data_IF_927010382164
#
_entry.id   IF_927010382164
#
_cell.length_a   1.000
_cell.length_b   1.000
_cell.length_c   1.000
_cell.angle_alpha   90.00
_cell.angle_beta   90.00
_cell.angle_gamma   90.00
#
_symmetry.space_group_name_H-M   'P 1'
#
loop_
_entity.id
_entity.type
_entity.pdbx_description
1 polymer ?
#
# COMPACT_ATOMS: atom_id res chain seq x y z
N UNK A 1 -16.25 32.15 -6.70
CA UNK A 1 -16.55 32.39 -5.44
C UNK A 1 -18.00 33.43 -5.52
N UNK A 2 -19.02 32.57 -5.10
CA UNK A 2 -20.59 33.54 -4.44
C UNK A 2 -20.40 34.49 -5.17
N UNK A 3 -20.52 35.35 -6.36
CA UNK A 3 -20.58 36.62 -7.53
C UNK A 3 -20.22 37.72 -6.71
N UNK A 4 -18.75 37.52 -6.13
CA UNK A 4 -18.68 38.73 -4.76
C UNK A 4 -16.98 38.73 -5.11
N UNK A 5 -16.29 37.60 -5.24
CA UNK A 5 -14.73 37.25 -6.04
C UNK A 5 -14.62 36.54 -6.92
N UNK A 6 -13.55 36.72 -7.50
CA UNK A 6 -12.87 36.59 -8.86
C UNK A 6 -11.23 35.61 -8.74
N UNK A 7 -11.21 34.30 -8.38
CA UNK A 7 -9.92 33.80 -8.95
C UNK A 7 -9.20 34.06 -9.80
N UNK A 8 -8.03 34.97 -10.44
CA UNK A 8 -7.44 35.25 -11.60
C UNK A 8 -6.00 34.53 -11.37
N UNK A 9 -5.54 33.31 -11.96
CA UNK A 9 -4.79 32.03 -11.43
C UNK A 9 -4.03 32.14 -12.94
N UNK A 10 -2.68 32.53 -13.11
CA UNK A 10 -1.99 32.42 -14.52
C UNK A 10 -0.84 31.16 -14.03
N UNK A 11 -0.50 30.66 -15.39
CA UNK A 11 0.94 29.69 -14.95
C UNK A 11 1.46 29.52 -15.92
N UNK A 12 2.97 29.87 -15.89
CA UNK A 12 3.28 30.27 -16.85
C UNK A 12 4.55 28.72 -17.43
N UNK A 13 4.96 29.06 -18.63
CA UNK A 13 5.70 27.26 -19.21
C UNK A 13 6.35 26.66 -18.38
N UNK A 14 7.12 27.57 -17.29
CA UNK A 14 7.54 26.89 -15.98
C UNK A 14 7.30 25.88 -14.60
N UNK A 15 5.69 26.19 -15.01
CA UNK A 15 5.35 25.85 -13.89
C UNK A 15 5.05 26.72 -12.89
N UNK A 16 5.25 28.10 -12.83
CA UNK A 16 5.50 29.25 -11.80
C UNK A 16 4.14 29.88 -12.11
N UNK A 17 3.07 29.64 -10.23
CA UNK A 17 1.93 29.65 -10.20
C UNK A 17 1.92 31.39 -9.80
N UNK A 18 1.42 32.47 -10.70
CA UNK A 18 0.70 33.74 -9.62
C UNK A 18 -0.94 33.43 -9.91
N UNK A 19 -1.28 34.21 -8.77
CA UNK A 19 -2.60 34.15 -8.20
C UNK A 19 -3.48 35.30 -7.82
N UNK A 20 -4.54 35.78 -7.73
CA UNK A 20 -4.91 37.13 -7.55
C UNK A 20 -6.25 36.55 -7.29
N UNK A 21 -6.85 37.29 -6.10
CA UNK A 21 -8.22 37.16 -6.02
C UNK A 21 -8.71 38.76 -5.91
N UNK A 22 -9.45 38.84 -6.77
CA UNK A 22 -10.40 40.32 -7.26
C UNK A 22 -12.09 40.38 -6.50
N UNK A 23 -12.06 41.40 -5.80
CA UNK A 23 -13.23 41.81 -5.66
C UNK A 23 -14.21 42.31 -6.30
N UNK A 24 -15.40 41.77 -7.14
CA UNK A 24 -15.86 42.58 -8.22
C UNK A 24 -16.55 43.30 -8.05
N UNK A 25 -17.35 44.06 -6.93
CA UNK A 25 -17.99 44.88 -6.62
C UNK A 25 -17.16 46.75 -7.20
N UNK A 26 -15.72 46.27 -6.38
CA UNK A 26 -14.95 47.23 -6.43
C UNK A 26 -13.77 47.43 -7.73
N UNK A 27 -13.88 46.10 -8.28
CA UNK A 27 -12.48 45.72 -9.49
C UNK A 27 -11.33 45.75 -8.73
N UNK A 28 -11.05 45.50 -7.04
CA UNK A 28 -9.72 45.71 -6.77
C UNK A 28 -9.21 44.36 -6.21
N UNK A 29 -7.92 44.36 -6.40
CA UNK A 29 -7.28 42.99 -5.65
C UNK A 29 -7.07 43.12 -4.39
N UNK A 30 -8.54 41.85 -3.53
CA UNK A 30 -8.24 41.55 -2.03
C UNK A 30 -7.34 40.72 -1.28
N UNK A 31 -6.07 41.48 -0.94
CA UNK A 31 -5.26 41.16 -0.34
C UNK A 31 -5.07 40.79 1.05
N UNK A 32 -6.24 40.81 1.90
CA UNK A 32 -6.99 40.73 3.31
C UNK A 32 -6.23 38.74 3.04
N UNK A 33 -6.45 38.08 2.49
CA UNK A 33 -6.58 36.32 2.65
C UNK A 33 -5.13 36.08 2.55
N UNK A 34 -3.82 36.83 1.91
CA UNK A 34 -2.63 36.38 2.11
C UNK A 34 -1.85 36.84 3.69
N UNK A 35 -2.75 37.91 4.06
CA UNK A 35 -2.31 38.51 5.62
C UNK A 35 -2.14 36.67 6.48
N UNK A 36 -1.16 36.49 6.53
CA UNK A 36 -0.96 35.76 8.10
C UNK A 36 -0.96 36.36 9.63
N UNK A 37 -2.19 35.25 10.21
CA UNK A 37 -2.95 35.76 11.32
C UNK A 37 -4.65 36.69 11.59
N UNK A 38 -4.28 36.96 9.99
CA UNK A 38 -5.92 37.28 9.85
C UNK A 38 -6.62 36.07 9.94
N UNK A 39 -7.61 36.11 11.06
CA UNK A 39 -8.40 34.73 11.44
C UNK A 39 -10.40 35.49 11.25
N UNK A 40 -10.40 35.99 10.86
CA UNK A 40 -11.81 36.77 10.54
C UNK A 40 -12.48 36.00 9.45
N UNK A 41 -13.87 35.31 9.91
CA UNK A 41 -14.93 34.03 9.09
C UNK A 41 -14.43 34.30 7.79
N UNK A 42 -14.87 35.48 7.50
CA UNK A 42 -15.12 36.05 6.28
C UNK A 42 -13.83 36.12 5.70
N UNK A 43 -12.77 36.21 5.59
CA UNK A 43 -11.24 36.25 5.27
C UNK A 43 -10.90 34.31 5.15
N UNK A 44 -11.13 33.87 5.99
CA UNK A 44 -10.61 32.38 6.21
C UNK A 44 -12.07 31.95 4.90
N UNK A 45 -13.17 32.16 5.10
CA UNK A 45 -14.35 31.45 3.61
C UNK A 45 -13.10 31.83 2.26
N UNK A 46 -12.98 32.91 1.98
CA UNK A 46 -12.35 33.18 1.05
C UNK A 46 -11.20 32.83 0.72
N UNK A 47 -10.11 32.52 1.55
CA UNK A 47 -8.80 31.72 1.78
C UNK A 47 -9.44 30.33 1.35
N UNK A 48 -10.27 29.27 1.79
CA UNK A 48 -10.68 28.19 1.19
C UNK A 48 -10.95 28.00 0.75
N UNK A 49 -12.12 28.90 -0.15
CA UNK A 49 -12.22 28.79 -1.75
C UNK A 49 -11.15 28.82 -2.36
N UNK A 50 -10.23 29.95 -2.77
CA UNK A 50 -9.39 29.72 -3.14
C UNK A 50 -8.09 28.92 -2.78
N UNK A 51 -8.11 27.69 -1.96
CA UNK A 51 -7.26 26.72 -1.84
C UNK A 51 -7.93 25.68 -2.79
N UNK A 52 -9.29 25.28 -2.27
CA UNK A 52 -10.18 24.62 -3.51
C UNK A 52 -10.17 24.63 -4.43
N UNK A 53 -9.87 25.85 -5.62
CA UNK A 53 -9.60 26.23 -6.63
C UNK A 53 -8.03 26.15 -6.75
N UNK A 54 -7.42 25.88 -6.29
CA UNK A 54 -5.76 25.66 -6.64
C UNK A 54 -5.91 24.18 -6.53
N UNK A 55 -6.61 23.54 -5.50
CA UNK A 55 -6.15 22.41 -5.57
C UNK A 55 -7.17 21.50 -6.67
N UNK A 56 -7.67 21.57 -7.34
CA UNK A 56 -9.03 21.45 -8.10
C UNK A 56 -7.49 21.93 -9.15
N UNK A 57 -6.96 22.58 -9.77
CA UNK A 57 -6.18 23.16 -10.61
C UNK A 57 -5.20 21.87 -10.66
N UNK A 58 -4.20 21.85 -9.18
CA UNK A 58 -3.48 21.12 -9.28
C UNK A 58 -3.39 19.26 -9.38
N UNK A 59 -4.98 18.90 -8.96
CA UNK A 59 -5.76 17.90 -9.42
C UNK A 59 -5.96 17.47 -10.74
N UNK A 60 -6.28 18.37 -11.57
CA UNK A 60 -6.59 18.20 -13.07
C UNK A 60 -5.99 19.02 -13.78
N UNK A 61 -4.85 19.31 -14.10
CA UNK A 61 -3.78 20.20 -14.28
C UNK A 61 -2.80 19.63 -14.70
N UNK A 62 -2.77 19.06 -13.29
CA UNK A 62 -1.11 18.87 -12.88
C UNK A 62 -0.89 17.02 -12.93
N UNK A 63 0.60 16.78 -13.39
CA UNK A 63 0.57 15.27 -13.07
C UNK A 63 1.59 15.89 -11.42
N UNK A 64 1.23 14.92 -10.61
CA UNK A 64 2.25 14.84 -9.29
C UNK A 64 3.54 14.34 -9.73
N UNK A 65 4.17 15.18 -9.36
CA UNK A 65 6.13 15.18 -9.32
C UNK A 65 6.41 14.81 -7.59
N UNK A 66 7.13 13.62 -7.50
CA UNK A 66 7.63 13.08 -6.25
C UNK A 66 9.30 12.94 -5.97
N UNK A 67 10.20 13.29 -7.13
CA UNK A 67 11.39 13.20 -7.41
C UNK A 67 11.80 14.35 -8.31
N UNK A 68 13.16 14.69 -8.66
CA UNK A 68 13.96 15.22 -8.94
C UNK A 68 14.32 15.29 -10.94
N UNK A 69 14.26 13.80 -10.74
CA UNK A 69 14.74 13.52 -12.39
C UNK A 69 13.27 13.03 -13.07
N UNK A 70 12.91 13.30 -14.79
CA UNK A 70 12.19 12.74 -15.43
C UNK A 70 11.91 11.55 -15.66
N UNK A 71 12.61 10.46 -15.35
CA UNK A 71 12.72 8.76 -15.80
C UNK A 71 12.20 8.51 -14.24
N UNK A 72 12.44 9.35 -12.34
CA UNK A 72 12.15 8.32 -11.90
C UNK A 72 10.78 9.08 -11.41
N UNK A 73 10.12 9.94 -11.78
CA UNK A 73 9.11 10.71 -11.80
C UNK A 73 7.83 9.68 -12.66
N UNK A 74 8.26 9.78 -13.61
CA UNK A 74 7.53 8.38 -14.70
C UNK A 74 8.14 6.80 -14.38
N UNK A 75 8.89 6.38 -13.74
CA UNK A 75 8.86 4.97 -12.85
C UNK A 75 7.46 4.97 -12.02
N UNK A 76 7.45 6.20 -10.93
CA UNK A 76 7.33 6.30 -9.61
C UNK A 76 5.26 6.15 -10.13
N UNK A 77 5.37 6.87 -11.55
CA UNK A 77 3.70 7.21 -11.85
C UNK A 77 3.03 5.47 -12.30
N UNK A 78 4.50 4.79 -12.71
CA UNK A 78 4.16 3.49 -13.59
C UNK A 78 4.14 2.28 -11.93
N UNK A 79 4.77 2.38 -10.66
CA UNK A 79 4.21 2.15 -10.21
C UNK A 79 3.30 2.25 -9.36
N UNK A 80 2.73 3.88 -9.49
CA UNK A 80 1.29 3.60 -8.93
C UNK A 80 0.18 2.92 -9.60
N UNK A 81 0.32 3.23 -11.14
CA UNK A 81 -0.58 2.91 -11.95
C UNK A 81 -0.82 1.62 -11.65
N UNK A 82 -0.10 0.44 -11.75
CA UNK A 82 0.27 -1.17 -12.19
C UNK A 82 -0.12 -1.47 -10.40
N UNK A 83 0.34 -0.95 -9.07
CA UNK A 83 0.23 -1.30 -7.61
C UNK A 83 -0.53 -0.68 -6.96
N UNK A 84 -1.05 0.53 -7.15
CA UNK A 84 -1.81 1.65 -5.86
C UNK A 84 -0.68 1.82 -5.01
N UNK A 85 0.49 2.30 -5.44
CA UNK A 85 1.66 2.11 -3.79
C UNK A 85 2.10 3.61 -4.47
N UNK A 86 2.18 4.83 -3.99
CA UNK A 86 2.96 6.12 -3.63
C UNK A 86 3.90 6.08 -2.67
N UNK A 87 5.22 6.95 -2.60
CA UNK A 87 6.24 6.22 -2.56
C UNK A 87 5.65 7.26 -0.83
N UNK A 88 6.13 6.72 0.24
CA UNK A 88 6.28 7.57 1.74
C UNK A 88 7.70 7.84 2.00
N UNK A 89 7.67 9.22 2.39
CA UNK A 89 8.92 9.89 2.83
C UNK A 89 9.17 10.24 4.17
N UNK A 90 9.65 9.06 4.93
CA UNK A 90 10.16 8.55 6.12
C UNK A 90 10.49 9.38 7.23
N UNK A 91 11.71 10.02 5.91
CA UNK A 91 12.74 11.21 7.27
C UNK A 91 13.09 12.07 6.94
N UNK A 92 13.29 13.39 7.86
CA UNK A 92 13.25 14.50 8.05
C UNK A 92 14.74 14.98 7.72
N UNK A 93 15.84 14.30 7.76
CA UNK A 93 16.90 14.08 7.96
C UNK A 93 16.99 13.83 6.09
N UNK A 94 16.66 13.57 5.65
CA UNK A 94 16.29 12.67 4.19
C UNK A 94 15.18 13.15 3.62
N UNK A 95 14.69 14.18 2.93
CA UNK A 95 13.45 13.98 2.71
C UNK A 95 12.94 13.60 1.28
N UNK A 96 14.15 14.15 0.73
CA UNK A 96 13.87 13.44 -0.77
C UNK A 96 13.73 11.42 -0.63
N UNK A 97 13.60 11.02 0.05
CA UNK A 97 13.70 9.79 -0.30
C UNK A 97 12.63 8.98 -0.10
N UNK A 98 12.11 8.09 -1.12
CA UNK A 98 10.72 8.02 -1.21
C UNK A 98 10.78 6.17 -1.33
N UNK A 99 10.39 5.86 -0.33
CA UNK A 99 10.24 4.36 0.12
C UNK A 99 9.07 3.61 -0.70
N UNK A 100 9.15 2.75 -1.68
CA UNK A 100 7.89 1.83 -2.25
C UNK A 100 7.75 0.29 -1.39
N UNK A 101 6.64 0.59 -0.70
CA UNK A 101 5.66 -0.53 0.57
C UNK A 101 4.84 -1.19 -0.45
N UNK A 102 4.57 -2.35 -0.35
CA UNK A 102 3.61 -3.63 -0.45
C UNK A 102 2.74 -3.12 0.46
N UNK A 103 1.20 -3.26 -0.54
CA UNK A 103 -0.04 -2.82 0.69
C UNK A 103 -0.53 -4.04 1.68
N UNK A 104 0.08 -5.26 0.95
CA UNK A 104 -0.30 -6.24 1.83
C UNK A 104 0.54 -6.58 2.68
N UNK A 105 2.05 -6.87 2.49
CA UNK A 105 2.79 -7.15 3.56
C UNK A 105 3.55 -5.93 4.56
N UNK A 106 3.61 -4.93 3.90
CA UNK A 106 3.48 -3.82 4.22
C UNK A 106 5.75 -3.84 4.28
N UNK A 107 6.17 -4.86 3.63
CA UNK A 107 7.49 -4.71 3.16
C UNK A 107 7.75 -3.81 2.29
N UNK A 108 9.12 -2.74 2.71
CA UNK A 108 9.91 -2.57 1.33
C UNK A 108 9.79 -3.81 -0.48
N UNK A 109 9.80 -2.77 -1.08
CA UNK A 109 10.41 -3.40 -1.80
C UNK A 109 11.12 -2.52 -2.91
N UNK A 110 10.85 -1.25 -3.23
CA UNK A 110 11.82 -0.34 -3.73
C UNK A 110 12.17 0.93 -2.79
N UNK A 111 12.95 1.74 -2.92
CA UNK A 111 13.70 3.06 -2.38
C UNK A 111 14.28 3.69 -3.25
N UNK A 112 14.02 5.26 -3.48
CA UNK A 112 14.57 5.97 -4.00
C UNK A 112 15.25 7.04 -3.49
N UNK A 113 16.59 7.20 -3.75
CA UNK A 113 17.42 7.68 -3.22
C UNK A 113 18.22 8.94 -4.07
N UNK A 114 18.61 10.17 -3.95
CA UNK A 114 19.42 10.83 -4.40
C UNK A 114 20.86 11.07 -3.57
N UNK A 115 21.80 10.67 -4.42
CA UNK A 115 23.50 10.58 -4.29
C UNK A 115 24.09 10.94 -5.01
N UNK A 116 25.47 11.01 -4.61
CA UNK A 116 26.34 11.43 -6.00
C UNK A 116 26.84 10.05 -6.10
N UNK A 117 26.70 9.83 -7.59
CA UNK A 117 27.42 9.04 -8.45
C UNK A 117 28.44 7.77 -7.80
N UNK A 118 29.34 8.69 -7.10
CA UNK A 118 30.61 7.87 -6.90
C UNK A 118 30.11 6.71 -5.78
N UNK A 119 29.30 6.75 -5.15
CA UNK A 119 28.39 5.90 -4.31
C UNK A 119 28.02 4.89 -4.68
N UNK A 120 27.72 4.25 -5.93
CA UNK A 120 27.91 3.46 -6.94
C UNK A 120 28.77 2.84 -8.33
N UNK A 121 29.07 4.09 -8.32
CA UNK A 121 30.67 3.81 -9.43
C UNK A 121 31.60 4.24 -9.12
N UNK A 122 32.56 4.16 -9.36
CA UNK A 122 34.00 4.01 -8.10
C UNK A 122 34.28 5.18 -9.38
N UNK A 123 34.93 6.82 -8.76
CA UNK A 123 35.73 7.99 -9.39
C UNK A 123 34.67 7.98 -10.62
N UNK A 124 33.24 7.98 -10.32
CA UNK A 124 32.12 9.07 -11.28
C UNK A 124 31.43 9.99 -10.43
N UNK A 125 31.27 11.43 -10.30
CA UNK A 125 30.48 12.16 -9.24
C UNK A 125 29.61 12.68 -10.34
N UNK A 126 28.95 13.52 -9.53
CA UNK A 126 27.52 14.20 -9.87
C UNK A 126 26.28 13.56 -9.12
N UNK A 127 25.16 14.34 -9.21
CA UNK A 127 24.32 13.81 -8.30
C UNK A 127 23.16 13.11 -9.26
N UNK A 128 22.68 12.18 -8.74
CA UNK A 128 21.65 11.31 -9.81
C UNK A 128 20.98 10.57 -8.61
N UNK A 129 19.65 10.38 -9.31
CA UNK A 129 18.88 9.76 -8.15
C UNK A 129 18.73 7.76 -8.85
N UNK A 130 18.59 6.88 -7.25
CA UNK A 130 19.03 5.60 -7.65
C UNK A 130 17.67 5.26 -7.27
N UNK A 131 17.04 3.83 -7.94
CA UNK A 131 15.96 2.93 -7.49
C UNK A 131 16.74 1.85 -6.83
N UNK A 132 16.89 1.57 -5.66
CA UNK A 132 16.72 -0.02 -5.07
C UNK A 132 16.16 -0.61 -4.72
N UNK A 133 16.27 -1.99 -5.33
CA UNK A 133 14.94 -2.96 -5.53
C UNK A 133 15.86 -4.05 -4.54
N UNK A 134 14.71 -4.74 -3.85
CA UNK A 134 14.53 -6.17 -3.15
C UNK A 134 14.95 -7.11 -4.03
N UNK A 135 15.48 -8.18 -4.53
CA UNK A 135 15.60 -9.17 -5.82
C UNK A 135 15.93 -10.88 -4.96
N UNK A 136 16.20 -10.64 -4.01
CA UNK A 136 16.56 -12.14 -3.11
C UNK A 136 17.75 -12.90 -3.85
N UNK A 137 17.15 -13.84 -4.40
CA UNK A 137 17.72 -15.32 -5.36
C UNK A 137 18.01 -14.54 -6.60
N UNK A 138 17.48 -13.35 -7.12
CA UNK A 138 17.34 -13.25 -8.57
C UNK A 138 18.77 -11.71 -9.07
N UNK A 139 19.12 -11.41 -7.71
CA UNK A 139 20.56 -10.43 -7.55
C UNK A 139 21.51 -11.17 -8.32
N UNK A 140 21.90 -12.39 -8.26
CA UNK A 140 22.90 -13.07 -8.71
C UNK A 140 22.72 -12.78 -10.75
N UNK A 141 21.93 -12.99 -11.26
CA UNK A 141 21.00 -13.07 -12.76
C UNK A 141 20.80 -11.37 -13.01
N UNK A 142 20.67 -10.71 -12.47
CA UNK A 142 20.37 -9.10 -12.84
C UNK A 142 21.34 -8.67 -12.71
N UNK A 143 22.56 -8.66 -11.59
CA UNK A 143 23.52 -7.56 -12.22
C UNK A 143 24.39 -7.95 -12.81
N UNK A 144 24.39 -8.97 -13.78
CA UNK A 144 25.07 -9.15 -14.98
C UNK A 144 24.19 -8.28 -16.12
N UNK A 145 23.28 -7.82 -16.48
CA UNK A 145 22.48 -6.69 -17.08
C UNK A 145 23.08 -5.04 -16.62
N UNK A 146 23.47 -4.59 -18.51
CA UNK A 146 24.28 -3.04 -18.10
C UNK A 146 22.83 -2.38 -17.35
N UNK A 147 23.58 -1.54 -16.36
CA UNK A 147 22.67 -0.58 -15.80
C UNK A 147 22.12 -0.87 -14.47
N UNK A 148 22.79 -2.14 -14.18
CA UNK A 148 22.35 -2.53 -12.63
C UNK A 148 22.92 -2.60 -12.06
N UNK A 149 23.73 -2.25 -10.90
CA UNK A 149 24.83 -2.48 -9.71
C UNK A 149 24.43 -2.77 -8.09
N UNK A 150 25.49 -3.12 -7.55
CA UNK A 150 25.33 -3.90 -6.69
C UNK A 150 25.12 -2.76 -5.29
N UNK A 151 24.34 -2.61 -4.63
CA UNK A 151 23.83 -1.81 -3.76
C UNK A 151 25.02 -1.42 -2.56
N UNK A 152 25.09 0.43 -2.27
CA UNK A 152 25.60 1.22 -2.02
C UNK A 152 25.56 0.69 -0.74
N UNK A 153 24.97 0.17 0.06
CA UNK A 153 25.35 -0.59 1.50
C UNK A 153 25.43 -2.01 1.53
N UNK A 154 26.78 -2.66 1.32
CA UNK A 154 27.12 -4.02 1.45
C UNK A 154 26.69 -4.94 2.33
N UNK A 155 25.45 -4.57 2.99
CA UNK A 155 25.16 -5.64 3.42
C UNK A 155 23.85 -6.02 3.40
N UNK A 156 23.43 -5.13 2.55
CA UNK A 156 21.99 -5.94 1.55
C UNK A 156 22.44 -6.39 0.54
N UNK A 157 22.42 -8.03 0.31
CA UNK A 157 22.54 -9.03 -0.64
C UNK A 157 22.18 -9.12 -1.16
N UNK A 158 20.53 -8.75 -0.60
CA UNK A 158 19.29 -9.13 -2.07
C UNK A 158 18.51 -8.00 -1.94
N UNK A 159 19.51 -7.11 -2.59
CA UNK A 159 19.17 -5.47 -3.28
C UNK A 159 19.95 -5.04 -4.53
N UNK A 160 19.40 -4.35 -6.00
CA UNK A 160 20.52 -3.79 -7.00
C UNK A 160 19.93 -2.50 -6.31
N UNK A 161 20.86 -1.85 -7.34
CA UNK A 161 20.66 -0.84 -7.64
C UNK A 161 20.71 -0.15 -8.75
N UNK A 162 20.02 0.51 -9.87
CA UNK A 162 19.45 1.42 -10.66
C UNK A 162 19.76 2.83 -11.16
N UNK A 163 20.70 2.78 -11.82
CA UNK A 163 20.74 4.60 -12.44
C UNK A 163 19.80 5.26 -12.60
N UNK A 164 18.98 6.04 -12.04
CA UNK A 164 17.71 6.77 -12.96
C UNK A 164 18.04 7.72 -13.73
N UNK A 165 18.72 7.21 -14.89
CA UNK A 165 19.77 8.18 -15.95
C UNK A 165 19.54 7.59 -17.61
N UNK A 166 18.18 6.55 -17.40
CA UNK A 166 17.74 6.59 -18.70
C UNK A 166 18.56 5.67 -19.41
N UNK A 167 19.74 4.91 -18.80
CA UNK A 167 20.34 3.93 -19.50
C UNK A 167 19.85 2.62 -19.56
N UNK A 168 19.05 2.47 -18.59
CA UNK A 168 17.68 1.16 -19.12
C UNK A 168 16.13 2.21 -19.30
N UNK A 169 15.45 1.13 -20.08
CA UNK A 169 14.45 1.74 -20.33
C UNK A 169 13.49 1.41 -19.21
N UNK A 170 12.41 2.07 -19.33
CA UNK A 170 11.46 2.12 -18.12
C UNK A 170 10.46 0.94 -18.17
N UNK A 171 10.46 -0.05 -19.13
CA UNK A 171 10.24 -1.10 -19.26
C UNK A 171 10.99 -2.23 -18.42
N UNK A 172 12.15 -2.05 -18.45
CA UNK A 172 13.21 -2.98 -18.20
C UNK A 172 13.10 -2.75 -16.51
N UNK A 173 13.15 -1.32 -16.37
CA UNK A 173 13.12 -0.99 -14.72
C UNK A 173 11.61 -2.19 -14.08
N UNK A 174 10.68 -1.88 -15.02
CA UNK A 174 9.23 -2.30 -14.68
C UNK A 174 9.25 -3.47 -14.21
N UNK A 175 9.79 -4.15 -15.28
CA UNK A 175 10.31 -5.79 -14.80
C UNK A 175 10.97 -6.51 -13.98
N UNK A 176 12.22 -5.57 -13.21
CA UNK A 176 12.76 -5.60 -11.70
C UNK A 176 11.71 -5.52 -11.19
N UNK A 177 10.93 -4.57 -10.73
CA UNK A 177 9.67 -3.46 -10.00
C UNK A 177 9.05 -4.50 -9.66
N UNK A 178 8.40 -5.58 -10.69
CA UNK A 178 7.79 -6.58 -10.97
C UNK A 178 8.21 -7.70 -9.65
N UNK A 179 9.81 -8.54 -10.24
CA UNK A 179 10.48 -9.35 -9.45
C UNK A 179 10.11 -8.73 -7.82
N UNK A 180 10.55 -7.23 -7.70
CA UNK A 180 10.44 -6.90 -6.43
C UNK A 180 9.21 -7.10 -5.32
N UNK A 181 8.19 -6.53 -5.89
CA UNK A 181 7.25 -6.52 -6.09
C UNK A 181 6.06 -7.85 -5.18
N UNK A 182 6.50 -8.49 -6.55
CA UNK A 182 6.26 -10.34 -5.82
C UNK A 182 7.00 -10.67 -4.87
N UNK A 183 7.97 -10.47 -4.20
CA UNK A 183 8.95 -11.35 -3.66
C UNK A 183 8.44 -10.55 -2.23
N UNK A 184 7.80 -9.33 -2.26
CA UNK A 184 7.34 -8.60 -1.33
C UNK A 184 6.22 -8.51 -1.19
N UNK A 185 5.21 -9.72 -1.87
CA UNK A 185 4.13 -9.52 -1.78
C UNK A 185 3.76 -10.89 -1.28
N UNK A 186 3.71 -11.03 0.27
CA UNK A 186 3.74 -12.11 1.16
C UNK A 186 2.19 -12.72 1.68
N UNK A 187 2.27 -13.71 0.91
CA UNK A 187 0.57 -13.99 1.30
C UNK A 187 0.28 -14.37 2.95
N UNK A 188 -0.71 -13.74 3.18
CA UNK A 188 -0.98 -13.91 4.63
C UNK A 188 -1.56 -15.05 4.86
N UNK A 189 -2.05 -15.41 6.43
CA UNK A 189 -2.17 -16.97 7.02
C UNK A 189 -3.03 -16.41 7.79
N UNK A 190 -3.77 -16.41 8.49
CA UNK A 190 -4.76 -15.82 9.55
C UNK A 190 -6.12 -16.99 10.01
N UNK A 191 -5.67 -17.11 11.21
CA UNK A 191 -6.66 -17.78 12.15
C UNK A 191 -8.16 -16.70 12.10
N UNK A 192 -9.23 -17.55 12.08
CA UNK A 192 -10.62 -16.43 12.09
C UNK A 192 -11.65 -17.03 12.72
N UNK A 193 -11.99 -16.35 13.47
CA UNK A 193 -12.92 -17.05 14.46
C UNK A 193 -14.97 -17.48 13.78
N UNK A 194 -15.01 -18.31 14.20
CA UNK A 194 -16.15 -18.97 13.23
C UNK A 194 -17.23 -19.80 14.23
N UNK A 195 -18.12 -18.68 14.85
CA UNK A 195 -19.08 -18.84 15.94
C UNK A 195 -20.36 -20.02 15.32
N UNK A 196 -20.75 -21.37 16.10
CA UNK A 196 -21.66 -21.92 15.61
C UNK A 196 -23.31 -21.61 15.41
N UNK A 197 -23.20 -20.50 16.72
CA UNK A 197 -24.34 -19.97 16.84
C UNK A 197 -25.19 -19.42 16.06
N UNK A 198 -24.20 -18.36 15.40
CA UNK A 198 -24.31 -17.56 13.99
C UNK A 198 -24.42 -18.17 12.89
N UNK A 199 -23.71 -19.16 12.59
CA UNK A 199 -23.34 -19.83 11.23
C UNK A 199 -23.06 -21.46 11.64
N UNK A 200 -23.88 -22.80 10.90
CA UNK A 200 -23.99 -23.98 10.81
C UNK A 200 -22.60 -24.30 9.96
N UNK A 201 -21.21 -23.53 10.32
CA UNK A 201 -20.16 -24.14 10.20
C UNK A 201 -19.46 -25.35 10.03
N UNK A 202 -20.16 -26.77 10.74
CA UNK A 202 -19.80 -27.78 10.67
C UNK A 202 -20.32 -28.47 9.34
N UNK A 203 -21.77 -27.67 8.71
CA UNK A 203 -22.07 -28.69 7.40
C UNK A 203 -21.71 -27.37 6.60
N UNK A 204 -21.10 -26.62 6.25
CA UNK A 204 -20.84 -25.66 5.77
C UNK A 204 -20.18 -26.01 4.16
N UNK A 205 -19.08 -27.15 4.42
CA UNK A 205 -18.23 -27.67 3.29
C UNK A 205 -18.74 -29.03 3.08
N UNK A 206 -19.94 -29.40 3.01
CA UNK A 206 -20.74 -30.99 3.26
C UNK A 206 -20.76 -30.94 1.74
N UNK A 207 -21.50 -29.81 1.14
CA UNK A 207 -22.11 -29.97 -0.33
C UNK A 207 -21.51 -29.44 -1.17
N UNK A 208 -20.51 -28.45 -0.88
CA UNK A 208 -19.64 -27.26 -1.60
C UNK A 208 -18.24 -27.22 -1.11
N UNK A 209 -17.03 -27.18 -1.70
CA UNK A 209 -15.54 -26.68 -0.74
C UNK A 209 -15.52 -24.96 -0.80
N UNK A 210 -16.34 -24.69 -1.93
CA UNK A 210 -16.05 -22.76 -1.56
C UNK A 210 -17.71 -22.49 -0.84
N UNK A 211 -17.41 -21.64 0.11
CA UNK A 211 -18.57 -20.27 0.64
C UNK A 211 -18.30 -19.28 0.47
N UNK A 212 -19.27 -18.28 1.17
CA UNK A 212 -19.03 -16.73 0.92
C UNK A 212 -18.67 -16.87 2.61
N UNK A 213 -18.26 -16.31 3.22
CA UNK A 213 -18.13 -15.30 4.57
C UNK A 213 -17.65 -14.41 4.68
N UNK A 214 -17.57 -13.68 6.02
CA UNK A 214 -17.14 -12.67 6.56
C UNK A 214 -16.08 -12.04 6.27
N UNK A 215 -15.57 -10.76 5.06
CA UNK A 215 -14.34 -10.53 5.27
C UNK A 215 -14.25 -9.86 6.59
N UNK A 216 -12.79 -9.89 7.03
CA UNK A 216 -11.90 -8.98 7.47
C UNK A 216 -11.09 -8.07 7.17
N UNK A 217 -10.41 -6.97 7.92
CA UNK A 217 -9.81 -6.23 6.93
C UNK A 217 -8.33 -6.62 7.24
N UNK A 218 -7.19 -6.48 5.91
CA UNK A 218 -6.05 -7.23 5.51
C UNK A 218 -6.14 -8.35 5.15
N UNK A 219 -6.91 -8.93 4.94
CA UNK A 219 -7.20 -10.57 4.33
C UNK A 219 -7.68 -10.11 2.64
N UNK A 220 -6.53 -10.94 1.81
CA UNK A 220 -6.16 -10.63 0.74
C UNK A 220 -6.29 -12.10 -0.42
N UNK A 221 -6.83 -11.97 -1.46
CA UNK A 221 -7.12 -12.95 -2.43
C UNK A 221 -5.29 -13.93 -2.42
N UNK A 222 -5.64 -15.06 -2.29
CA UNK A 222 -4.67 -16.28 -2.06
C UNK A 222 -4.08 -16.43 -0.53
N UNK A 223 -4.58 -15.49 0.37
CA UNK A 223 -4.42 -15.42 1.72
C UNK A 223 -5.03 -17.05 1.77
N UNK A 224 -4.48 -17.70 3.14
CA UNK A 224 -4.75 -19.08 4.02
C UNK A 224 -5.65 -17.88 4.99
N UNK A 225 -6.55 -18.79 5.55
CA UNK A 225 -7.73 -18.38 6.80
C UNK A 225 -8.04 -20.03 7.16
N UNK A 226 -7.67 -19.83 8.84
CA UNK A 226 -7.90 -20.96 9.10
C UNK A 226 -9.37 -21.20 10.32
N UNK A 227 -10.43 -21.69 9.85
CA UNK A 227 -11.56 -21.50 10.83
C UNK A 227 -11.34 -21.44 11.93
N UNK A 228 -11.31 -21.24 12.83
CA UNK A 228 -11.48 -21.64 14.33
C UNK A 228 -12.68 -21.74 14.96
N UNK A 229 -12.80 -22.53 14.74
CA UNK A 229 -14.44 -22.84 15.30
C UNK A 229 -14.70 -22.76 16.96
N UNK A 230 -15.27 -22.34 17.30
CA UNK A 230 -16.11 -21.43 18.97
C UNK A 230 -16.16 -22.74 19.54
N UNK A 231 -16.93 -22.51 20.97
CA UNK A 231 -17.74 -23.34 21.80
C UNK A 231 -18.59 -23.58 21.09
N UNK A 232 -19.23 -25.05 21.09
CA UNK A 232 -18.19 -26.11 22.05
C UNK A 232 -17.20 -26.71 21.79
N UNK A 233 -17.02 -26.55 20.40
CA UNK A 233 -15.82 -27.39 19.50
C UNK A 233 -14.26 -26.63 20.26
N UNK A 234 -14.45 -25.34 20.16
CA UNK A 234 -13.10 -24.61 20.59
C UNK A 234 -11.89 -25.35 19.98
N UNK A 235 -11.81 -25.15 18.42
CA UNK A 235 -10.36 -26.17 17.56
C UNK A 235 -10.56 -25.64 16.41
N UNK A 236 -9.95 -25.53 15.62
CA UNK A 236 -9.62 -24.85 13.89
C UNK A 236 -9.95 -26.38 13.22
N UNK A 237 -11.06 -26.04 12.49
CA UNK A 237 -11.42 -27.29 12.21
C UNK A 237 -11.24 -27.17 10.05
N UNK A 238 -10.92 -26.11 9.81
CA UNK A 238 -10.80 -25.55 8.09
C UNK A 238 -10.03 -25.58 8.51
N UNK A 239 -8.88 -25.68 7.13
CA UNK A 239 -7.96 -24.48 6.55
C UNK A 239 -8.66 -23.74 4.98
N UNK A 240 -8.74 -22.65 4.63
CA UNK A 240 -9.36 -22.50 3.68
C UNK A 240 -8.11 -21.43 2.39
N UNK A 241 -8.37 -21.43 1.36
CA UNK A 241 -7.81 -20.10 0.49
C UNK A 241 -8.57 -19.52 0.20
N UNK A 242 -8.11 -18.24 0.36
CA UNK A 242 -9.14 -16.93 -0.08
C UNK A 242 -9.16 -16.64 -1.65
N UNK A 243 -10.30 -16.86 -2.28
CA UNK A 243 -10.22 -16.82 -3.77
C UNK A 243 -10.26 -15.47 -4.23
N UNK A 244 -11.36 -14.89 -3.79
CA UNK A 244 -12.04 -13.35 -4.18
C UNK A 244 -12.48 -12.40 -2.87
N UNK A 245 -11.96 -11.62 -2.83
CA UNK A 245 -12.33 -10.55 -1.74
C UNK A 245 -13.12 -9.08 -2.13
N UNK A 246 -13.54 -8.12 -1.42
CA UNK A 246 -14.37 -7.02 -1.48
C UNK A 246 -15.85 -7.22 -2.20
N UNK A 247 -16.06 -8.48 -1.81
CA UNK A 247 -17.52 -8.86 -2.60
C UNK A 247 -18.38 -7.86 -1.87
N UNK A 248 -19.36 -6.88 -2.53
CA UNK A 248 -20.39 -6.11 -1.87
C UNK A 248 -21.05 -7.22 -1.34
N UNK A 249 -21.54 -6.71 0.10
CA UNK A 249 -23.03 -7.71 0.57
C UNK A 249 -23.67 -7.08 1.27
N UNK A 250 -24.61 -6.64 1.50
CA UNK A 250 -25.61 -5.81 2.63
C UNK A 250 -25.97 -6.92 3.32
N UNK A 251 -25.73 -7.11 4.81
CA UNK A 251 -26.18 -8.18 5.94
C UNK A 251 -26.54 -7.78 7.47
N UNK A 252 -27.39 -7.19 7.73
CA UNK A 252 -27.68 -6.78 8.97
C UNK A 252 -28.28 -7.79 9.95
N UNK A 253 -28.09 -8.09 10.80
CA UNK A 253 -29.39 -8.76 12.07
C UNK A 253 -28.80 -8.45 13.43
N UNK A 254 -29.25 -8.71 14.46
CA UNK A 254 -29.18 -8.13 15.60
C UNK A 254 -27.25 -8.31 16.31
N UNK A 255 -26.84 -9.24 15.74
CA UNK A 255 -24.83 -9.67 15.92
C UNK A 255 -24.12 -9.19 14.75
N UNK A 256 -24.18 -9.37 13.67
CA UNK A 256 -23.36 -9.26 12.53
C UNK A 256 -24.11 -8.07 11.65
N UNK A 257 -23.45 -7.32 11.07
CA UNK A 257 -23.33 -6.15 9.92
C UNK A 257 -21.87 -6.63 9.36
N UNK A 258 -22.81 -6.63 7.95
CA UNK A 258 -21.26 -7.03 6.88
C UNK A 258 -21.97 -6.02 5.83
N UNK A 259 -20.84 -5.25 5.28
CA UNK A 259 -20.74 -4.48 4.29
C UNK A 259 -20.24 -5.34 2.34
N UNK A 260 -19.56 -6.23 3.11
CA UNK A 260 -18.84 -7.22 2.16
C UNK A 260 -17.92 -8.43 2.62
N UNK A 261 -17.76 -9.06 2.05
CA UNK A 261 -17.88 -10.54 2.15
C UNK A 261 -16.34 -11.19 1.01
N UNK A 262 -15.82 -12.43 1.74
CA UNK A 262 -14.79 -12.48 0.70
C UNK A 262 -15.21 -14.24 0.15
N UNK A 263 -14.83 -15.06 -0.69
CA UNK A 263 -15.07 -15.85 -1.20
C UNK A 263 -14.07 -17.15 -0.74
N UNK A 264 -13.98 -18.14 0.04
CA UNK A 264 -13.19 -18.68 0.60
C UNK A 264 -13.43 -20.37 0.08
N UNK A 265 -12.56 -21.20 -0.18
CA UNK A 265 -12.43 -22.60 -0.79
C UNK A 265 -11.81 -23.58 0.41
N UNK A 266 -12.17 -24.45 0.77
CA UNK A 266 -11.52 -25.57 1.70
C UNK A 266 -10.74 -26.27 0.86
N UNK A 267 -9.41 -26.29 1.56
CA UNK A 267 -8.42 -27.06 1.72
C UNK A 267 -8.22 -28.38 1.99
N UNK A 268 -8.19 -28.20 3.29
CA UNK A 268 -7.99 -28.86 4.35
C UNK A 268 -9.06 -29.19 5.97
N UNK A 269 -9.25 -30.36 6.11
CA UNK A 269 -9.99 -30.41 7.13
C UNK A 269 -9.16 -30.86 8.59
N UNK A 270 -9.18 -30.26 9.61
CA UNK A 270 -8.65 -30.82 11.15
C UNK A 270 -9.27 -31.59 11.94
N UNK A 271 -9.05 -32.91 12.51
CA UNK A 271 -10.16 -33.20 13.92
C UNK A 271 -10.03 -32.47 14.80
N UNK A 272 -11.21 -32.37 15.61
CA UNK A 272 -11.23 -31.48 16.54
C UNK A 272 -10.84 -31.05 17.73
N UNK A 273 -9.79 -32.45 17.90
CA UNK A 273 -8.84 -32.60 18.61
C UNK A 273 -7.43 -32.35 18.20
N UNK A 274 -7.70 -32.23 17.14
CA UNK A 274 -5.72 -31.43 16.54
C UNK A 274 -5.39 -30.33 16.88
N UNK A 275 -6.27 -29.25 16.82
CA UNK A 275 -6.07 -27.48 17.35
C UNK A 275 -6.77 -26.98 17.84
N UNK A 276 -6.79 -27.77 19.17
CA UNK A 276 -8.10 -27.13 20.05
C UNK A 276 -7.60 -25.93 21.03
N UNK A 277 -8.06 -25.41 21.32
CA UNK A 277 -7.73 -23.59 22.21
C UNK A 277 -6.59 -23.91 22.96
N UNK A 278 -6.55 -25.14 23.93
CA UNK A 278 -5.11 -25.36 24.69
C UNK A 278 -4.18 -25.60 23.65
N UNK A 279 -4.27 -25.92 22.69
CA UNK A 279 -3.28 -25.95 22.24
C UNK A 279 -2.52 -25.00 21.41
N UNK A 280 -3.72 -23.83 20.87
CA UNK A 280 -3.48 -22.46 20.25
C UNK A 280 -2.84 -22.07 21.85
N UNK A 281 -2.84 -22.23 22.67
CA UNK A 281 -2.28 -20.91 23.85
C UNK A 281 -1.08 -21.90 23.43
N UNK A 282 -0.30 -22.85 24.05
CA UNK A 282 1.11 -22.96 23.65
C UNK A 282 1.69 -22.81 22.16
N UNK A 283 0.75 -22.19 21.31
CA UNK A 283 1.68 -21.14 20.30
C UNK A 283 1.63 -19.92 20.65
N UNK A 284 1.19 -19.11 21.60
CA UNK A 284 0.53 -17.78 21.93
C UNK A 284 -0.26 -17.20 21.39
N UNK A 285 -1.33 -17.96 21.08
CA UNK A 285 -3.12 -17.61 20.60
C UNK A 285 -3.46 -17.53 22.12
N UNK A 286 -3.64 -16.54 22.96
CA UNK A 286 -4.52 -16.56 24.12
C UNK A 286 -6.02 -16.11 23.92
N UNK A 287 -6.37 -15.52 22.81
CA UNK A 287 -7.46 -15.28 22.78
C UNK A 287 -8.13 -15.06 21.30
N UNK A 288 -9.28 -15.54 20.51
CA UNK A 288 -9.64 -15.16 18.89
C UNK A 288 -10.99 -14.83 19.10
N UNK A 289 -11.09 -13.40 18.84
CA UNK A 289 -12.08 -12.75 19.04
C UNK A 289 -12.21 -11.37 17.80
N UNK A 290 -11.28 -12.03 16.72
CA UNK A 290 -11.39 -11.33 15.19
C UNK A 290 -9.86 -12.08 14.76
N UNK A 291 -9.61 -11.44 13.58
CA UNK A 291 -8.15 -12.38 12.83
C UNK A 291 -7.64 -11.70 13.22
N UNK A 292 -6.49 -13.31 13.04
CA UNK A 292 -4.72 -13.59 13.77
C UNK A 292 -4.14 -13.97 13.05
N UNK A 293 -3.07 -12.99 12.53
CA UNK A 293 -1.73 -13.69 12.44
C UNK A 293 -1.06 -14.83 13.10
N UNK A 294 -0.70 -16.19 12.25
CA UNK A 294 -0.07 -17.02 12.81
C UNK A 294 1.72 -17.00 13.30
N UNK A 295 2.08 -17.41 14.18
CA UNK A 295 3.56 -17.54 14.37
C UNK A 295 3.95 -18.64 13.56
N UNK A 296 5.30 -18.31 12.99
CA UNK A 296 5.88 -19.55 11.61
C UNK A 296 5.84 -20.71 12.45
N UNK A 297 5.86 -21.25 13.99
CA UNK A 297 5.96 -22.38 14.51
C UNK A 297 4.35 -22.60 13.95
N UNK A 298 3.53 -22.33 14.34
CA UNK A 298 1.90 -22.73 14.48
C UNK A 298 1.49 -22.82 12.90
N UNK A 299 2.33 -21.86 11.79
CA UNK A 299 2.15 -21.96 10.57
C UNK A 299 2.70 -23.52 10.00
N UNK A 300 4.60 -23.81 10.16
CA UNK A 300 4.57 -24.74 9.77
C UNK A 300 3.79 -26.36 10.59
N UNK A 301 2.94 -26.52 12.10
CA UNK A 301 2.33 -27.45 12.29
C UNK A 301 0.87 -27.77 11.59
N UNK A 302 0.18 -26.28 11.52
CA UNK A 302 -0.93 -26.55 10.45
C UNK A 302 -0.70 -27.39 9.20
N UNK A 303 0.38 -27.15 8.63
CA UNK A 303 1.05 -26.98 7.13
C UNK A 303 2.07 -28.74 6.77
N UNK A 304 2.20 -29.17 8.16
CA UNK A 304 2.20 -30.33 8.16
C UNK A 304 1.23 -31.38 8.01
#
# INVERSE_FOLDING_TARGET
MNNTFRADIVIDVKGQVIGKVIELELDEEYINFRIEGNTGEFVGKVREEYKNILKDIANNCFEKEYFIYEQTNRIAKLINEKYDVSPEFLWDFVPDYGVFRNVRSKKWFGIVMNLDKSKIIPNKTGEVEVLNLKLDENVTKVLKSNGVYSPYHSSKKNWVSIILDNTLSDEKIMELVDLSYDISNIKGEWIIPANPKYYDIVNAFNKTDTIIWKQSNNIWAGDIVYLYVAAPISAILYKCEVLEVDIPYEYKDKNVAMKKVMKIKLLKRYKQDEFTFEKLNKYGIKAIRGPRGLTDKLSKDLNS
#
